data_IF_673534643844
#
_entry.id   IF_673534643844
#
_cell.length_a   1.000
_cell.length_b   1.000
_cell.length_c   1.000
_cell.angle_alpha   90.00
_cell.angle_beta   90.00
_cell.angle_gamma   90.00
#
_symmetry.space_group_name_H-M   'P 1'
#
loop_
_entity.id
_entity.type
_entity.pdbx_description
1 polymer ?
#
# COMPACT_ATOMS: atom_id res chain seq x y z
N UNK A 1 -11.75 4.26 -3.58
CA UNK A 1 -11.05 2.80 -3.94
C UNK A 1 -10.04 2.61 -3.26
N UNK A 2 -9.54 1.49 -2.70
CA UNK A 2 -8.17 1.55 -1.53
C UNK A 2 -7.13 0.76 -2.66
N UNK A 3 -6.02 1.80 -2.58
CA UNK A 3 -4.71 1.02 -3.39
C UNK A 3 -4.16 -0.69 -2.97
N UNK A 4 -3.98 -1.09 -4.53
CA UNK A 4 -3.94 -2.50 -4.13
C UNK A 4 -2.61 -3.12 -3.75
N UNK A 5 -2.73 -3.51 -2.91
CA UNK A 5 -1.52 -4.29 -2.06
C UNK A 5 -2.03 -5.80 -1.72
N UNK A 6 -0.61 -6.80 -1.93
CA UNK A 6 -1.37 -8.34 -1.26
C UNK A 6 -2.22 -8.84 0.28
N UNK A 7 -1.90 -7.75 0.84
CA UNK A 7 -1.96 -7.75 2.06
C UNK A 7 -3.47 -7.30 2.14
N UNK A 8 -4.05 -6.32 1.30
CA UNK A 8 -5.75 -6.09 1.34
C UNK A 8 -6.67 -7.13 0.81
N UNK A 9 -5.47 -8.48 0.07
CA UNK A 9 -6.26 -9.65 -0.42
C UNK A 9 -6.59 -10.53 0.93
N UNK A 10 -5.08 -10.43 1.18
CA UNK A 10 -5.05 -11.12 2.89
C UNK A 10 -5.93 -11.08 4.14
N UNK A 11 -5.77 -9.82 4.23
CA UNK A 11 -6.87 -9.01 5.24
C UNK A 11 -8.46 -9.07 5.15
N UNK A 12 -8.51 -9.58 3.60
CA UNK A 12 -9.94 -9.85 3.56
C UNK A 12 -10.61 -11.08 3.80
N UNK A 13 -9.68 -12.12 3.49
CA UNK A 13 -9.69 -13.56 3.46
C UNK A 13 -10.17 -13.77 4.65
N UNK A 14 -9.44 -12.98 5.90
CA UNK A 14 -9.27 -13.27 7.55
C UNK A 14 -10.68 -13.25 7.51
N UNK A 15 -11.01 -11.70 7.86
CA UNK A 15 -12.96 -11.45 7.75
C UNK A 15 -13.62 -12.76 7.28
N UNK A 16 -13.47 -13.45 5.89
CA UNK A 16 -13.93 -14.09 5.67
C UNK A 16 -14.32 -15.85 6.20
N UNK A 17 -12.83 -15.69 6.62
CA UNK A 17 -12.69 -17.33 7.46
C UNK A 17 -13.27 -17.20 8.67
N UNK A 18 -13.59 -15.64 9.74
CA UNK A 18 -14.53 -15.62 10.83
C UNK A 18 -15.37 -16.01 10.39
N UNK A 19 -15.90 -15.16 9.61
CA UNK A 19 -17.42 -15.38 8.68
C UNK A 19 -18.18 -16.84 8.83
N UNK A 20 -17.42 -16.98 7.60
CA UNK A 20 -17.98 -18.83 6.95
C UNK A 20 -18.16 -19.89 8.53
N UNK A 21 -17.08 -19.45 9.59
CA UNK A 21 -17.12 -20.56 11.18
C UNK A 21 -16.74 -22.17 10.39
N UNK A 22 -16.02 -21.86 9.02
CA UNK A 22 -15.18 -23.35 8.65
C UNK A 22 -13.90 -24.01 10.09
N UNK A 23 -15.15 -24.59 10.73
CA UNK A 23 -14.36 -25.36 11.77
C UNK A 23 -13.94 -27.12 11.39
N UNK A 24 -12.60 -26.49 10.88
CA UNK A 24 -12.08 -28.17 10.02
C UNK A 24 -11.50 -28.81 11.33
N UNK A 25 -11.97 -29.61 11.14
CA UNK A 25 -11.68 -30.83 12.39
C UNK A 25 -10.46 -31.25 12.08
N UNK A 26 -9.59 -30.69 13.52
CA UNK A 26 -8.57 -31.77 13.58
C UNK A 26 -8.47 -33.33 13.22
N UNK A 27 -8.38 -33.91 12.30
CA UNK A 27 -7.54 -35.45 12.15
C UNK A 27 -6.58 -35.27 12.65
N UNK A 28 -6.88 -35.97 13.98
CA UNK A 28 -5.95 -36.55 15.04
C UNK A 28 -4.62 -37.69 14.37
N UNK A 29 -3.63 -37.85 14.16
CA UNK A 29 -3.22 -39.13 13.86
C UNK A 29 -3.67 -40.40 14.36
N UNK A 30 -3.73 -41.43 14.06
CA UNK A 30 -4.14 -42.42 14.54
C UNK A 30 -2.93 -43.12 14.96
N UNK A 31 -2.89 -43.28 16.32
CA UNK A 31 -1.90 -44.15 17.17
C UNK A 31 -2.21 -45.73 17.33
N UNK A 32 -1.52 -46.65 16.94
CA UNK A 32 -1.76 -48.18 16.98
C UNK A 32 -1.32 -48.77 18.21
N UNK A 33 -2.07 -49.30 18.38
CA UNK A 33 -2.65 -50.18 19.31
C UNK A 33 -1.81 -51.49 20.13
N UNK A 34 -1.47 -51.66 20.81
CA UNK A 34 -0.51 -53.04 21.76
C UNK A 34 -1.61 -52.77 23.26
N UNK A 35 -1.76 -54.15 23.99
CA UNK A 35 -2.28 -54.03 25.15
C UNK A 35 -1.65 -54.40 26.77
N UNK A 36 -2.47 -54.63 27.46
CA UNK A 36 -2.18 -55.57 29.15
C UNK A 36 -1.19 -54.39 30.07
N UNK A 37 -1.79 -54.47 31.23
CA UNK A 37 -2.73 -55.57 31.69
C UNK A 37 -2.69 -54.90 33.50
N UNK A 38 -3.59 -54.59 34.25
CA UNK A 38 -4.46 -54.77 35.72
C UNK A 38 -3.50 -53.84 36.58
N UNK A 39 -4.10 -54.05 38.25
CA UNK A 39 -4.68 -53.14 38.44
C UNK A 39 -4.21 -52.52 40.36
N UNK A 40 -5.01 -51.06 40.19
CA UNK A 40 -4.62 -50.67 41.88
C UNK A 40 -5.93 -49.22 42.13
N UNK A 41 -6.63 -49.86 43.43
CA UNK A 41 -7.71 -49.27 43.73
C UNK A 41 -6.72 -48.29 44.50
N UNK A 42 -8.32 -46.81 44.51
CA UNK A 42 -7.90 -46.31 45.69
C UNK A 42 -9.89 -45.74 45.85
N UNK A 43 -10.11 -45.55 46.42
CA UNK A 43 -12.02 -44.64 47.36
C UNK A 43 -10.95 -43.39 47.96
N UNK A 44 -11.99 -42.40 47.34
CA UNK A 44 -12.68 -42.19 48.27
C UNK A 44 -13.82 -40.95 47.99
N UNK A 45 -14.77 -40.64 48.70
CA UNK A 45 -16.22 -40.32 48.50
C UNK A 45 -16.03 -38.69 48.62
N UNK A 46 -17.12 -38.53 47.92
CA UNK A 46 -17.56 -37.12 49.16
C UNK A 46 -18.65 -36.10 47.44
N UNK A 47 -20.62 -36.31 48.06
CA UNK A 47 -21.26 -35.63 47.70
C UNK A 47 -21.49 -34.52 46.70
N UNK A 48 -22.45 -34.56 46.09
CA UNK A 48 -23.66 -34.20 45.90
C UNK A 48 -23.61 -32.62 46.64
N UNK A 49 -23.79 -31.34 45.75
CA UNK A 49 -25.58 -31.12 44.92
C UNK A 49 -25.56 -29.45 45.78
N UNK A 50 -26.59 -28.62 44.98
CA UNK A 50 -27.49 -28.27 43.58
C UNK A 50 -27.37 -26.97 43.17
N UNK A 51 -27.44 -26.77 42.07
CA UNK A 51 -28.38 -25.59 40.93
C UNK A 51 -27.93 -24.31 41.75
N UNK A 52 -27.95 -23.02 40.20
CA UNK A 52 -28.46 -22.26 40.27
C UNK A 52 -28.70 -21.74 38.61
N UNK A 53 -29.80 -21.84 37.87
CA UNK A 53 -30.15 -21.46 36.79
C UNK A 53 -30.11 -19.91 37.44
N UNK A 54 -29.70 -19.23 35.92
CA UNK A 54 -29.98 -17.57 35.93
C UNK A 54 -30.36 -17.25 34.53
N UNK A 55 -31.13 -17.16 33.73
CA UNK A 55 -31.83 -16.42 32.65
C UNK A 55 -31.82 -14.73 32.74
N UNK A 56 -31.32 -14.64 31.21
CA UNK A 56 -31.79 -13.55 31.06
C UNK A 56 -30.66 -11.75 31.15
N UNK A 57 -30.06 -11.13 30.38
CA UNK A 57 -30.79 -10.38 29.45
C UNK A 57 -29.85 -9.93 27.85
N UNK A 58 -30.61 -10.37 26.88
CA UNK A 58 -29.67 -10.23 25.39
C UNK A 58 -30.11 -8.21 25.72
N UNK A 59 -28.96 -7.02 25.39
CA UNK A 59 -29.33 -5.90 24.96
C UNK A 59 -28.92 -5.54 23.53
N UNK A 60 -30.04 -5.32 23.17
CA UNK A 60 -30.20 -5.06 21.26
C UNK A 60 -29.15 -3.96 20.88
N UNK A 61 -29.07 -3.90 19.67
CA UNK A 61 -28.46 -2.61 18.82
C UNK A 61 -27.23 -2.08 19.08
N UNK A 62 -26.61 -2.59 17.94
CA UNK A 62 -25.07 -2.26 17.62
C UNK A 62 -25.55 -0.64 16.69
N UNK A 63 -26.35 -0.61 16.39
CA UNK A 63 -26.73 0.30 15.11
C UNK A 63 -26.31 2.05 15.75
N UNK A 64 -26.51 2.21 16.92
CA UNK A 64 -26.81 3.69 17.68
C UNK A 64 -24.99 4.41 17.72
N UNK A 65 -23.96 3.67 17.82
CA UNK A 65 -22.67 4.22 17.65
C UNK A 65 -22.12 4.75 16.87
N UNK A 66 -22.41 3.97 15.51
CA UNK A 66 -22.26 4.60 14.14
C UNK A 66 -22.56 6.05 13.60
N UNK A 67 -24.05 6.48 14.12
CA UNK A 67 -24.47 7.43 13.76
C UNK A 67 -24.01 8.73 14.58
N UNK A 68 -23.87 8.77 15.83
CA UNK A 68 -23.03 9.84 16.83
C UNK A 68 -21.39 9.93 16.29
N UNK A 69 -20.91 9.20 15.63
CA UNK A 69 -19.35 9.76 15.30
C UNK A 69 -18.92 10.39 14.22
N UNK A 70 -20.42 10.13 13.34
CA UNK A 70 -20.27 10.60 11.74
C UNK A 70 -20.56 12.15 12.03
N UNK A 71 -22.44 12.68 13.29
CA UNK A 71 -22.23 13.95 13.42
C UNK A 71 -21.18 14.73 14.15
N UNK A 72 -20.10 14.06 14.98
CA UNK A 72 -18.77 14.97 15.35
C UNK A 72 -17.79 15.15 14.26
N UNK A 73 -17.65 14.12 13.44
CA UNK A 73 -16.78 14.97 12.91
C UNK A 73 -17.39 15.61 11.48
N UNK A 74 -18.57 15.49 11.09
CA UNK A 74 -18.96 16.96 10.60
C UNK A 74 -18.95 18.24 11.37
N UNK A 75 -18.98 18.40 12.26
CA UNK A 75 -18.98 19.52 13.15
C UNK A 75 -17.31 20.38 13.79
N UNK A 76 -16.81 19.42 14.04
CA UNK A 76 -14.89 19.50 13.80
C UNK A 76 -14.80 20.26 12.84
N UNK A 77 -15.06 19.86 11.39
CA UNK A 77 -14.78 20.60 10.06
C UNK A 77 -14.83 21.93 9.59
N UNK A 78 -16.39 22.42 10.39
CA UNK A 78 -16.48 24.06 9.95
C UNK A 78 -15.93 24.87 10.72
N UNK A 79 -15.39 24.31 11.92
CA UNK A 79 -14.63 25.60 12.56
C UNK A 79 -13.26 26.50 12.80
N UNK A 80 -12.54 25.73 11.44
CA UNK A 80 -11.29 26.75 11.09
C UNK A 80 -11.07 27.02 9.59
N UNK A 81 -12.22 27.32 8.76
CA UNK A 81 -11.71 27.75 6.93
C UNK A 81 -11.80 29.08 6.85
N UNK A 82 -11.79 30.35 7.60
CA UNK A 82 -11.73 31.36 7.09
C UNK A 82 -11.18 31.87 5.74
N UNK A 83 -11.18 31.14 4.54
CA UNK A 83 -10.48 31.73 3.54
C UNK A 83 -11.52 30.96 2.36
N UNK A 84 -12.60 31.33 2.02
CA UNK A 84 -13.46 30.64 0.96
C UNK A 84 -13.22 31.17 -0.54
N UNK A 85 -13.25 32.29 -0.99
CA UNK A 85 -13.37 33.31 -1.06
C UNK A 85 -12.38 33.23 -2.48
N UNK A 86 -10.77 33.04 -2.23
CA UNK A 86 -9.67 32.92 -3.08
C UNK A 86 -9.73 31.30 -3.73
N UNK A 87 -10.19 30.51 -2.98
CA UNK A 87 -10.41 29.12 -3.82
C UNK A 87 -11.53 29.10 -4.15
N UNK A 88 -12.99 29.19 -4.16
CA UNK A 88 -13.72 29.03 -4.80
C UNK A 88 -13.87 29.83 -6.52
N UNK A 89 -12.73 30.72 -6.77
CA UNK A 89 -12.55 31.82 -7.73
C UNK A 89 -11.62 30.56 -8.75
N UNK A 90 -10.31 29.40 -7.81
CA UNK A 90 -9.61 28.90 -8.49
C UNK A 90 -10.69 27.71 -9.32
N UNK A 91 -11.32 26.77 -8.29
CA UNK A 91 -12.13 26.36 -8.59
C UNK A 91 -13.15 26.48 -9.96
N UNK A 92 -13.97 27.26 -9.85
CA UNK A 92 -14.15 28.13 -11.06
C UNK A 92 -13.42 28.75 -12.19
N UNK A 93 -12.14 28.31 -12.19
CA UNK A 93 -11.34 28.61 -13.06
C UNK A 93 -10.82 27.23 -13.63
N UNK A 94 -11.26 26.37 -12.98
CA UNK A 94 -10.64 24.78 -13.49
C UNK A 94 -12.56 24.10 -13.97
N UNK A 95 -13.40 24.65 -13.46
CA UNK A 95 -14.75 24.11 -14.55
C UNK A 95 -15.04 24.33 -15.83
N UNK A 96 -14.35 26.19 -15.82
CA UNK A 96 -14.33 27.02 -17.08
C UNK A 96 -13.21 26.20 -17.93
N UNK A 97 -12.49 25.12 -17.43
CA UNK A 97 -11.19 24.85 -18.58
C UNK A 97 -12.11 23.31 -19.40
N UNK A 98 -12.78 22.53 -18.42
CA UNK A 98 -13.63 21.48 -18.37
C UNK A 98 -14.75 21.68 -19.20
N UNK A 99 -15.72 22.33 -19.25
CA UNK A 99 -16.67 22.95 -20.13
C UNK A 99 -16.63 23.11 -21.14
N UNK A 100 -15.34 23.62 -21.66
CA UNK A 100 -14.49 24.79 -22.88
C UNK A 100 -13.94 23.61 -24.16
N UNK A 101 -13.38 22.48 -23.34
CA UNK A 101 -12.92 21.62 -24.16
C UNK A 101 -13.96 20.47 -24.18
N UNK A 102 -15.29 20.46 -24.39
CA UNK A 102 -16.28 19.70 -24.38
C UNK A 102 -16.97 20.55 -25.98
N UNK A 103 -16.91 21.62 -26.31
CA UNK A 103 -17.60 21.87 -27.55
C UNK A 103 -16.86 22.67 -28.45
N UNK A 104 -16.59 22.26 -29.43
CA UNK A 104 -15.99 23.49 -31.14
C UNK A 104 -17.18 23.77 -31.46
N UNK A 105 -17.63 25.37 -30.90
CA UNK A 105 -17.61 26.18 -31.58
C UNK A 105 -16.75 27.80 -31.38
N UNK A 106 -16.62 28.10 -33.08
CA UNK A 106 -15.99 29.17 -33.54
C UNK A 106 -16.14 30.27 -32.43
N UNK A 107 -15.53 31.29 -32.17
CA UNK A 107 -15.04 32.73 -31.90
C UNK A 107 -15.76 32.83 -30.41
N UNK A 108 -14.49 33.22 -29.57
CA UNK A 108 -14.58 34.69 -28.83
C UNK A 108 -12.71 34.69 -28.17
N UNK A 109 -12.21 35.76 -28.43
CA UNK A 109 -11.33 35.86 -27.77
C UNK A 109 -11.07 36.39 -26.08
N UNK A 110 -10.56 35.37 -25.15
CA UNK A 110 -10.18 35.66 -23.85
C UNK A 110 -8.99 35.45 -23.41
N UNK A 111 -7.79 36.00 -24.10
CA UNK A 111 -6.53 35.85 -23.61
C UNK A 111 -5.39 35.53 -22.60
N UNK A 112 -6.10 36.37 -21.47
CA UNK A 112 -5.28 35.87 -20.21
C UNK A 112 -5.53 34.88 -19.28
N UNK A 113 -6.76 33.77 -19.25
CA UNK A 113 -6.66 32.69 -19.06
C UNK A 113 -5.81 31.50 -19.31
N UNK A 114 -5.59 31.57 -21.55
CA UNK A 114 -4.77 30.73 -21.66
C UNK A 114 -3.28 30.98 -21.65
N UNK A 115 -2.86 31.83 -20.92
CA UNK A 115 -1.45 32.45 -20.10
C UNK A 115 -1.18 31.44 -19.00
N UNK A 116 -2.18 31.29 -17.87
CA UNK A 116 -1.55 31.04 -16.91
C UNK A 116 -1.37 28.93 -17.22
N UNK A 117 -2.59 28.63 -17.99
CA UNK A 117 -2.40 27.20 -18.39
C UNK A 117 -0.94 26.61 -19.07
N UNK A 118 -1.01 27.75 -20.26
CA UNK A 118 0.33 27.56 -21.01
C UNK A 118 1.67 27.79 -20.24
N UNK A 119 1.70 28.89 -19.33
CA UNK A 119 2.70 28.47 -18.82
C UNK A 119 2.88 27.72 -17.31
N UNK A 120 1.90 27.54 -16.97
CA UNK A 120 2.18 26.09 -15.66
C UNK A 120 2.78 25.14 -16.96
N UNK A 121 2.15 24.50 -17.72
CA UNK A 121 2.09 23.40 -18.58
C UNK A 121 3.70 23.33 -19.27
N UNK A 122 4.21 24.83 -19.09
CA UNK A 122 5.92 24.76 -19.91
C UNK A 122 6.68 24.57 -18.56
N UNK A 123 6.15 24.68 -17.25
CA UNK A 123 7.09 24.55 -16.17
C UNK A 123 6.46 23.30 -15.51
N UNK A 124 6.25 21.84 -16.38
CA UNK A 124 6.49 20.92 -16.04
C UNK A 124 7.83 20.33 -15.84
N UNK A 125 8.51 20.02 -15.14
CA UNK A 125 9.74 19.21 -14.73
C UNK A 125 9.71 18.10 -15.19
N UNK A 126 8.13 17.15 -15.64
CA UNK A 126 8.38 15.51 -16.01
C UNK A 126 9.00 15.95 -17.34
N UNK A 127 10.16 14.66 -17.13
CA UNK A 127 10.91 14.14 -18.99
C UNK A 127 9.80 14.14 -20.02
N UNK A 128 10.41 14.39 -20.86
CA UNK A 128 9.37 14.02 -22.62
C UNK A 128 8.85 12.67 -22.16
N UNK A 129 9.10 11.96 -21.94
CA UNK A 129 8.59 9.91 -22.03
C UNK A 129 7.56 10.13 -20.89
N UNK A 130 7.86 10.92 -19.64
CA UNK A 130 6.69 10.34 -18.44
C UNK A 130 5.34 10.72 -18.76
N UNK A 131 5.06 11.66 -20.12
CA UNK A 131 4.02 12.10 -20.65
C UNK A 131 4.00 10.57 -21.30
N UNK A 132 2.92 9.89 -21.47
CA UNK A 132 2.58 8.81 -22.48
C UNK A 132 2.18 10.25 -23.47
N UNK A 133 2.78 10.40 -24.47
CA UNK A 133 2.47 11.05 -25.46
C UNK A 133 0.94 11.93 -26.29
N UNK A 134 0.49 10.44 -25.93
CA UNK A 134 -0.55 10.16 -26.05
C UNK A 134 -1.48 11.02 -25.29
N UNK A 135 -1.27 10.95 -24.17
CA UNK A 135 -2.49 11.32 -23.47
C UNK A 135 -2.45 12.74 -22.61
N UNK A 136 -3.16 13.66 -23.79
CA UNK A 136 -3.43 14.94 -23.37
C UNK A 136 -4.13 15.69 -22.16
N UNK A 137 -5.21 14.46 -21.80
CA UNK A 137 -5.95 14.95 -20.75
C UNK A 137 -5.24 14.35 -19.06
N UNK A 138 -4.21 13.37 -19.21
CA UNK A 138 -3.22 13.24 -18.19
C UNK A 138 -2.18 14.34 -17.75
N UNK A 139 -1.71 14.86 -18.46
CA UNK A 139 -0.68 16.30 -18.96
C UNK A 139 -1.77 17.16 -18.29
N UNK A 140 -2.67 17.30 -18.97
CA UNK A 140 -3.64 19.01 -18.65
C UNK A 140 -4.22 18.78 -16.52
N UNK A 141 -4.53 17.24 -16.57
CA UNK A 141 -5.04 17.13 -14.87
C UNK A 141 -3.63 16.89 -14.19
N UNK A 142 -2.13 16.46 -14.57
CA UNK A 142 -0.94 16.97 -13.55
C UNK A 142 -0.68 18.66 -13.59
N UNK A 143 -0.93 18.88 -14.72
CA UNK A 143 -0.41 20.82 -14.48
C UNK A 143 -1.74 21.29 -13.78
N UNK A 144 -2.98 20.97 -13.47
CA UNK A 144 -4.15 21.43 -12.86
C UNK A 144 -3.61 20.95 -11.18
N UNK A 145 -3.44 19.95 -10.97
CA UNK A 145 -3.05 19.04 -10.22
C UNK A 145 -1.82 19.82 -9.04
N UNK A 146 -0.29 20.29 -9.64
CA UNK A 146 0.21 21.37 -9.47
C UNK A 146 -0.19 22.98 -9.28
N UNK A 147 -0.94 23.59 -9.86
CA UNK A 147 -1.02 24.11 -9.86
C UNK A 147 -1.97 25.02 -8.20
N UNK A 148 -3.18 23.71 -7.92
CA UNK A 148 -3.39 23.30 -6.43
C UNK A 148 -2.61 23.27 -5.41
N UNK A 149 -1.30 22.89 -5.61
CA UNK A 149 -0.49 22.75 -4.72
C UNK A 149 0.90 24.09 -4.78
N UNK A 150 0.94 24.96 -5.36
CA UNK A 150 1.79 25.78 -5.78
C UNK A 150 1.86 26.43 -4.76
N UNK A 151 1.23 26.87 -3.50
CA UNK A 151 1.89 27.06 -2.43
C UNK A 151 2.42 26.19 -2.06
N UNK A 152 2.43 25.15 -1.31
CA UNK A 152 2.47 23.89 -0.81
C UNK A 152 4.23 23.62 -1.69
N UNK A 153 4.17 23.73 -2.78
CA UNK A 153 5.34 23.75 -3.98
C UNK A 153 6.39 24.71 -3.44
N UNK A 154 5.89 26.02 -3.56
CA UNK A 154 6.93 26.80 -3.20
C UNK A 154 7.22 27.09 -1.76
N UNK A 155 6.89 26.54 -0.53
CA UNK A 155 7.15 26.28 0.70
C UNK A 155 8.17 24.89 0.83
N UNK A 156 8.05 23.89 -0.17
CA UNK A 156 8.76 22.84 -0.11
C UNK A 156 10.53 23.61 -0.74
N UNK A 157 10.50 24.26 -1.61
CA UNK A 157 11.51 24.98 -2.61
C UNK A 157 12.54 25.63 -1.52
N UNK A 158 11.74 26.05 -0.42
CA UNK A 158 13.08 26.83 0.57
C UNK A 158 13.13 26.02 1.56
N UNK A 159 12.74 24.57 1.66
CA UNK A 159 12.97 23.79 2.73
C UNK A 159 14.44 23.26 2.68
N UNK A 160 14.84 23.11 3.84
CA UNK A 160 16.35 22.26 3.28
C UNK A 160 16.65 21.18 4.57
N UNK A 161 17.26 20.18 4.14
CA UNK A 161 17.69 18.82 5.12
C UNK A 161 19.53 19.12 5.44
N UNK A 162 19.66 18.27 6.43
CA UNK A 162 21.26 18.21 6.67
C UNK A 162 21.23 16.89 6.34
N UNK A 163 22.36 16.37 4.85
CA UNK A 163 22.85 15.59 4.76
C UNK A 163 24.62 15.06 4.41
N UNK A 164 25.05 14.63 5.37
CA UNK A 164 26.46 13.77 5.38
C UNK A 164 27.35 15.59 5.86
N UNK A 165 26.30 16.40 6.31
CA UNK A 165 27.15 17.66 7.19
C UNK A 165 26.89 19.32 6.27
N UNK A 166 26.14 18.61 5.06
CA UNK A 166 25.85 19.75 4.36
C UNK A 166 24.29 19.97 4.16
N UNK A 167 23.84 21.35 4.30
CA UNK A 167 22.84 21.75 4.20
C UNK A 167 22.26 21.83 2.62
N UNK A 168 21.10 20.95 2.07
CA UNK A 168 20.98 20.99 0.87
C UNK A 168 19.43 21.01 0.49
N UNK A 169 18.73 21.34 0.11
CA UNK A 169 17.37 21.82 -0.32
C UNK A 169 16.98 20.58 -0.39
N UNK A 170 15.97 19.93 -0.14
CA UNK A 170 14.48 19.07 0.12
C UNK A 170 14.43 18.44 -1.54
N UNK A 171 14.35 19.42 -2.34
CA UNK A 171 13.85 19.38 -3.86
C UNK A 171 15.26 18.30 -4.51
N UNK A 172 16.69 19.25 -4.64
CA UNK A 172 17.84 18.74 -5.04
C UNK A 172 18.24 16.98 -4.54
N UNK A 173 17.83 16.97 -2.83
CA UNK A 173 18.07 15.74 -2.04
C UNK A 173 17.09 14.76 -2.29
N UNK A 174 16.06 14.91 -2.60
CA UNK A 174 15.03 13.68 -2.92
C UNK A 174 14.30 14.17 -4.08
N UNK A 175 14.54 13.81 -5.10
CA UNK A 175 13.73 14.26 -6.18
C UNK A 175 12.85 13.51 -6.46
N UNK A 176 13.31 12.06 -6.27
CA UNK A 176 12.24 10.97 -6.01
C UNK A 176 10.78 11.07 -5.20
N UNK A 177 10.82 12.05 -4.32
CA UNK A 177 10.02 12.18 -3.53
C UNK A 177 8.91 13.64 -4.08
N UNK A 178 9.68 14.71 -4.73
CA UNK A 178 9.51 15.87 -4.82
C UNK A 178 8.96 16.24 -6.16
N UNK A 179 9.29 15.03 -7.10
CA UNK A 179 9.47 15.17 -8.22
C UNK A 179 7.52 15.43 -8.85
N UNK A 180 7.50 15.48 -10.29
CA UNK A 180 6.17 15.39 -10.91
C UNK A 180 5.78 13.92 -11.24
N UNK A 181 6.84 13.40 -11.28
CA UNK A 181 6.52 11.98 -11.31
C UNK A 181 5.73 11.23 -9.86
N UNK A 182 6.68 11.81 -8.89
CA UNK A 182 5.68 11.53 -7.49
C UNK A 182 4.44 11.73 -7.90
N UNK A 183 3.84 12.83 -8.25
CA UNK A 183 2.80 13.39 -8.06
C UNK A 183 1.59 12.89 -8.87
N UNK A 184 2.23 12.12 -10.05
CA UNK A 184 2.02 11.24 -11.21
C UNK A 184 1.04 9.98 -11.04
N UNK A 185 1.84 9.59 -9.83
CA UNK A 185 1.17 8.28 -8.83
C UNK A 185 0.22 8.69 -8.34
N UNK A 186 0.27 9.61 -7.54
CA UNK A 186 -1.01 10.17 -6.74
C UNK A 186 -2.31 10.40 -7.81
N UNK A 187 -1.77 10.98 -8.56
CA UNK A 187 -2.78 11.28 -9.79
C UNK A 187 -3.08 10.11 -10.05
N UNK A 188 -2.84 9.14 -10.66
CA UNK A 188 -3.29 7.73 -11.43
C UNK A 188 -3.95 7.08 -9.96
N UNK A 189 -3.54 7.06 -9.15
CA UNK A 189 -4.52 6.15 -7.35
C UNK A 189 -5.90 7.08 -7.56
N UNK A 190 -6.06 7.95 -7.87
CA UNK A 190 -7.53 8.60 -7.34
C UNK A 190 -8.38 8.34 -8.66
N UNK A 191 -9.36 8.29 -8.33
CA UNK A 191 -10.45 7.67 -9.24
C UNK A 191 -10.84 9.02 -10.41
N UNK A 192 -10.86 8.46 -10.94
CA UNK A 192 -11.50 9.21 -12.78
C UNK A 192 -9.91 10.39 -12.74
N UNK A 193 -8.49 9.55 -12.18
CA UNK A 193 -7.28 10.71 -12.05
C UNK A 193 -8.27 12.28 -11.50
N UNK A 194 -8.78 12.29 -10.91
CA UNK A 194 -9.19 13.58 -9.96
C UNK A 194 -8.01 14.30 -9.80
N UNK A 195 -7.55 15.75 -10.12
CA UNK A 195 -6.53 16.72 -9.69
C UNK A 195 -6.83 17.22 -8.53
N UNK A 196 -8.23 17.31 -8.09
CA UNK A 196 -8.50 17.89 -6.33
C UNK A 196 -7.88 17.08 -5.44
N UNK A 197 -8.37 15.59 -5.25
CA UNK A 197 -8.13 14.49 -4.60
C UNK A 197 -6.76 14.01 -4.40
N UNK A 198 -6.35 14.02 -5.85
CA UNK A 198 -4.73 13.66 -5.88
C UNK A 198 -3.78 14.99 -4.95
N UNK A 199 -4.42 16.35 -5.27
CA UNK A 199 -3.90 17.29 -4.59
C UNK A 199 -3.65 17.33 -3.12
N UNK A 200 -5.13 16.57 -2.55
CA UNK A 200 -5.11 16.56 -1.10
C UNK A 200 -4.47 15.27 -0.44
N UNK A 201 -4.34 14.37 -1.40
CA UNK A 201 -3.79 12.97 -0.85
C UNK A 201 -1.57 13.24 -1.45
N UNK A 202 -1.59 14.17 -1.86
CA UNK A 202 -0.16 14.36 -1.87
C UNK A 202 0.31 15.41 -0.79
N UNK A 203 -0.58 16.70 -0.68
CA UNK A 203 -0.48 17.53 0.72
C UNK A 203 -0.53 16.49 1.91
N UNK A 204 -1.46 15.80 1.98
CA UNK A 204 -1.60 14.72 3.62
C UNK A 204 -0.26 14.32 3.34
N UNK A 205 0.20 13.77 2.44
CA UNK A 205 1.56 12.91 2.64
C UNK A 205 2.91 13.93 2.95
N UNK A 206 2.59 15.40 2.09
CA UNK A 206 3.82 15.90 2.37
C UNK A 206 3.90 16.27 4.20
N UNK A 207 2.29 16.76 4.54
CA UNK A 207 2.70 17.06 5.99
C UNK A 207 2.99 15.38 6.71
N UNK A 208 2.70 14.22 6.69
CA UNK A 208 3.00 13.16 7.13
C UNK A 208 4.60 12.89 7.19
N UNK A 209 5.33 13.59 5.91
CA UNK A 209 6.24 13.58 5.90
C UNK A 209 7.40 14.26 7.06
N UNK A 210 6.80 15.47 6.70
CA UNK A 210 7.18 16.10 8.06
C UNK A 210 7.37 15.91 9.56
N UNK A 211 6.05 15.77 9.85
CA UNK A 211 5.55 15.54 10.96
C UNK A 211 6.44 14.32 11.78
N UNK A 212 6.48 13.19 11.11
CA UNK A 212 7.05 12.04 11.10
C UNK A 212 8.73 12.05 11.32
N UNK A 213 8.87 13.10 10.37
CA UNK A 213 10.53 13.56 9.89
C UNK A 213 11.64 12.72 9.23
N UNK A 214 10.30 12.50 8.07
CA UNK A 214 11.10 10.54 7.40
C UNK A 214 11.86 10.96 6.53
N UNK A 215 12.37 12.97 6.34
CA UNK A 215 13.39 13.00 5.50
C UNK A 215 14.48 12.91 5.87
N UNK A 216 14.42 13.43 7.50
CA UNK A 216 15.89 13.48 8.11
C UNK A 216 16.25 12.23 8.71
N UNK A 217 15.42 11.11 9.06
CA UNK A 217 15.47 10.45 9.88
C UNK A 217 15.57 8.63 9.00
N UNK A 218 14.84 8.72 7.87
CA UNK A 218 14.60 7.28 6.90
C UNK A 218 15.50 7.60 5.53
N UNK A 219 15.25 8.92 4.82
CA UNK A 219 16.17 9.04 3.63
C UNK A 219 17.52 9.37 4.08
N UNK A 220 17.98 9.61 5.04
CA UNK A 220 19.25 9.58 5.27
C UNK A 220 19.94 8.14 5.42
N UNK A 221 18.94 7.29 5.76
CA UNK A 221 19.63 6.20 5.79
C UNK A 221 19.72 5.12 4.61
N UNK A 222 18.32 5.00 3.83
CA UNK A 222 17.75 4.91 2.38
C UNK A 222 18.83 5.19 1.67
N UNK A 223 19.59 6.57 1.67
CA UNK A 223 20.62 6.76 0.55
C UNK A 223 21.92 6.60 0.87
N UNK A 224 22.30 6.02 2.15
CA UNK A 224 23.53 5.40 2.49
C UNK A 224 23.41 3.92 2.40
N UNK A 225 22.39 3.24 2.31
CA UNK A 225 22.50 1.80 2.64
C UNK A 225 21.37 0.80 1.92
N UNK A 226 20.58 1.30 0.56
CA UNK A 226 19.46 1.00 0.35
C UNK A 226 18.75 -0.63 0.08
N UNK A 227 17.81 -0.84 0.33
CA UNK A 227 17.11 -1.82 0.57
C UNK A 227 17.77 -3.19 1.36
N UNK A 228 18.82 -2.84 2.19
CA UNK A 228 19.10 -3.10 3.84
C UNK A 228 18.37 -3.25 4.69
N UNK A 229 18.41 -4.09 5.54
CA UNK A 229 17.36 -4.11 6.73
C UNK A 229 17.34 -3.30 7.75
N UNK A 230 16.79 -2.22 7.83
CA UNK A 230 16.62 -1.87 9.51
C UNK A 230 16.41 -2.03 10.87
N UNK A 231 15.81 -3.42 10.65
CA UNK A 231 16.11 -4.23 11.66
C UNK A 231 15.64 -5.71 11.53
N UNK A 232 16.71 -6.33 11.68
CA UNK A 232 16.94 -7.50 11.57
C UNK A 232 15.87 -8.75 12.23
N UNK A 233 15.09 -8.02 13.52
CA UNK A 233 14.25 -9.05 13.87
C UNK A 233 12.91 -8.77 13.03
N UNK A 234 13.09 -7.65 12.46
CA UNK A 234 11.60 -7.71 10.92
C UNK A 234 11.71 -8.39 10.02
N UNK A 235 13.48 -8.54 9.52
CA UNK A 235 13.69 -9.60 7.96
C UNK A 235 13.36 -10.54 8.13
N UNK A 236 13.69 -11.28 9.43
CA UNK A 236 13.88 -12.48 9.94
C UNK A 236 12.57 -13.41 10.17
N UNK A 237 11.94 -12.32 10.66
CA UNK A 237 10.06 -12.98 10.47
C UNK A 237 9.09 -12.69 9.05
N UNK A 238 9.69 -11.63 8.19
CA UNK A 238 9.40 -11.27 7.14
C UNK A 238 9.83 -11.20 6.18
N UNK A 239 10.56 -12.84 5.21
CA UNK A 239 11.67 -12.58 4.20
C UNK A 239 10.87 -11.79 3.14
N UNK A 240 11.37 -11.10 2.41
CA UNK A 240 11.65 -10.02 1.52
C UNK A 240 12.98 -9.65 0.62
N UNK A 241 12.56 -10.30 -0.37
CA UNK A 241 13.85 -10.14 -1.57
C UNK A 241 13.52 -9.15 -2.89
N UNK A 242 14.32 -8.18 -2.93
CA UNK A 242 14.31 -6.90 -3.51
C UNK A 242 15.15 -7.68 -4.78
N UNK A 243 14.66 -7.80 -5.97
CA UNK A 243 16.01 -8.47 -7.07
C UNK A 243 15.96 -6.97 -7.56
N UNK A 244 17.43 -6.26 -7.81
CA UNK A 244 17.78 -4.96 -8.29
C UNK A 244 17.96 -5.25 -9.59
N UNK A 245 17.52 -3.65 -10.35
CA UNK A 245 18.01 -3.77 -11.66
C UNK A 245 19.14 -4.34 -12.80
N UNK A 246 20.67 -4.21 -11.39
CA UNK A 246 21.55 -4.56 -11.99
C UNK A 246 21.47 -5.88 -12.37
N UNK A 247 20.77 -6.63 -11.35
CA UNK A 247 20.15 -8.28 -11.67
C UNK A 247 19.39 -8.54 -12.85
N UNK A 248 18.59 -7.09 -13.46
CA UNK A 248 18.07 -7.99 -14.46
C UNK A 248 18.20 -7.49 -16.23
N UNK A 249 17.69 -8.30 -17.39
CA UNK A 249 17.89 -7.50 -18.58
C UNK A 249 17.60 -6.00 -18.59
N UNK A 250 18.88 -5.54 -19.23
CA UNK A 250 18.09 -3.51 -19.16
C UNK A 250 16.82 -3.00 -19.99
N UNK A 251 15.75 -4.12 -19.89
CA UNK A 251 14.54 -3.36 -20.44
C UNK A 251 13.34 -4.18 -20.20
N UNK A 252 13.52 -4.71 -19.11
CA UNK A 252 12.13 -4.90 -18.06
C UNK A 252 11.33 -3.38 -17.51
N UNK A 253 10.45 -3.11 -17.72
CA UNK A 253 9.52 -2.04 -17.31
C UNK A 253 9.04 -2.36 -15.89
N UNK A 254 9.52 -3.28 -15.25
CA UNK A 254 8.81 -4.07 -13.75
C UNK A 254 10.43 -4.15 -13.39
N UNK A 255 9.92 -3.95 -11.98
CA UNK A 255 10.85 -4.53 -11.06
C UNK A 255 10.11 -5.32 -10.35
N UNK A 256 10.77 -6.81 -10.20
CA UNK A 256 10.12 -8.06 -9.72
C UNK A 256 10.56 -7.96 -8.14
N UNK A 257 9.88 -8.15 -7.21
CA UNK A 257 9.86 -7.90 -5.71
C UNK A 257 8.96 -9.08 -5.19
N UNK A 258 10.51 -9.90 -4.37
CA UNK A 258 9.46 -11.46 -3.85
C UNK A 258 9.20 -11.48 -2.67
N UNK A 259 8.09 -11.54 -2.43
CA UNK A 259 7.78 -11.68 -0.38
C UNK A 259 7.25 -13.32 -0.85
N UNK A 260 8.16 -13.50 0.30
CA UNK A 260 7.83 -15.25 1.05
C UNK A 260 6.80 -15.28 2.05
N UNK A 261 5.65 -15.03 1.53
CA UNK A 261 4.63 -14.86 2.14
C UNK A 261 3.87 -16.12 2.92
N UNK A 262 4.56 -17.34 2.06
CA UNK A 262 4.34 -18.44 3.45
C UNK A 262 5.16 -18.50 3.84
N UNK A 263 6.10 -18.48 4.53
CA UNK A 263 7.61 -18.57 5.61
C UNK A 263 7.25 -17.43 6.57
N UNK A 264 6.36 -16.30 6.41
CA UNK A 264 5.91 -15.16 7.43
C UNK A 264 6.07 -15.98 9.02
N UNK A 265 6.78 -15.52 10.11
CA UNK A 265 6.30 -15.72 11.06
C UNK A 265 5.51 -15.00 11.83
N UNK A 266 4.28 -14.89 11.80
CA UNK A 266 3.21 -13.37 12.17
C UNK A 266 2.71 -13.66 13.34
N UNK A 267 2.76 -15.07 14.05
CA UNK A 267 2.39 -15.23 15.28
C UNK A 267 3.82 -14.58 16.45
N UNK A 268 4.82 -15.12 16.01
CA UNK A 268 6.12 -14.88 16.87
C UNK A 268 6.28 -13.17 16.44
N UNK A 269 6.20 -12.34 15.92
CA UNK A 269 6.14 -10.93 15.70
C UNK A 269 5.19 -10.26 16.03
N UNK A 270 4.11 -11.05 16.26
CA UNK A 270 2.99 -10.68 16.84
C UNK A 270 3.41 -10.78 18.30
N UNK A 271 3.62 -11.24 18.72
CA UNK A 271 4.18 -11.95 20.23
C UNK A 271 5.49 -10.63 20.31
N UNK A 272 6.82 -10.54 19.91
CA UNK A 272 7.22 -9.62 19.84
C UNK A 272 7.24 -8.35 20.07
N UNK A 273 6.05 -8.01 19.13
CA UNK A 273 5.38 -6.26 19.38
C UNK A 273 4.60 -6.19 20.30
N UNK A 274 3.68 -7.53 20.53
CA UNK A 274 2.93 -6.82 21.52
C UNK A 274 3.81 -6.97 22.95
N UNK A 275 4.83 -7.72 23.18
CA UNK A 275 5.43 -7.40 24.67
C UNK A 275 6.26 -6.60 24.87
N UNK A 276 6.18 -5.38 23.56
CA UNK A 276 7.18 -4.31 23.99
C UNK A 276 8.64 -4.67 23.93
N UNK A 277 9.30 -5.54 24.08
CA UNK A 277 10.44 -5.81 24.69
C UNK A 277 11.67 -5.66 23.81
N UNK A 278 11.31 -6.39 22.25
CA UNK A 278 12.57 -5.87 21.48
C UNK A 278 11.93 -5.16 20.17
N UNK A 279 11.16 -5.44 19.96
CA UNK A 279 10.32 -4.37 18.83
C UNK A 279 8.54 -3.62 19.06
N UNK A 280 9.10 -2.49 18.98
CA UNK A 280 7.65 -1.92 18.90
C UNK A 280 7.08 -1.46 17.80
N UNK A 281 5.47 -1.14 17.46
CA UNK A 281 4.71 -1.27 16.65
C UNK A 281 5.39 -0.16 15.19
N UNK A 282 6.28 1.52 16.17
CA UNK A 282 6.63 1.78 15.08
C UNK A 282 7.57 1.62 14.10
N UNK A 283 8.83 0.91 15.30
CA UNK A 283 9.77 0.29 14.83
C UNK A 283 9.60 -0.59 13.09
N UNK A 284 9.09 -1.21 13.49
CA UNK A 284 7.90 -2.79 12.82
C UNK A 284 7.37 -1.47 11.36
N UNK A 285 6.86 -0.15 11.55
CA UNK A 285 6.36 0.26 10.42
C UNK A 285 7.20 1.31 10.30
N UNK A 286 8.40 1.68 10.69
CA UNK A 286 9.40 2.44 10.18
C UNK A 286 10.75 1.78 9.01
N UNK A 287 10.64 0.46 9.71
CA UNK A 287 11.34 -1.06 8.56
C UNK A 287 10.67 -0.67 7.15
N UNK A 288 9.08 -0.70 7.25
CA UNK A 288 8.57 -0.82 5.94
C UNK A 288 8.39 0.63 5.75
N UNK A 289 8.34 1.71 6.32
CA UNK A 289 8.67 3.14 5.53
C UNK A 289 10.15 2.88 5.04
N UNK A 290 11.24 2.60 6.01
CA UNK A 290 12.25 2.67 4.95
C UNK A 290 12.63 1.67 3.60
N UNK A 291 11.86 0.45 3.77
CA UNK A 291 11.82 -0.17 2.60
C UNK A 291 10.94 0.33 1.58
N UNK A 292 10.10 0.77 1.60
CA UNK A 292 9.19 1.73 0.18
C UNK A 292 9.97 3.14 0.06
N UNK A 293 10.90 3.31 0.94
CA UNK A 293 11.39 4.79 0.52
C UNK A 293 12.38 4.16 -0.02
N UNK A 294 13.37 2.87 -0.45
CA UNK A 294 14.09 2.40 -0.92
C UNK A 294 13.75 2.12 -2.08
N UNK A 295 12.61 1.42 -2.31
CA UNK A 295 12.26 0.93 -3.37
C UNK A 295 11.41 2.28 -4.34
N UNK A 296 11.14 3.02 -3.71
CA UNK A 296 10.46 4.30 -4.84
C UNK A 296 11.93 5.29 -5.14
N UNK A 297 12.67 5.30 -4.45
CA UNK A 297 14.02 5.68 -4.74
C UNK A 297 14.29 5.01 -6.53
N UNK A 298 14.50 3.55 -5.95
CA UNK A 298 14.47 2.53 -7.09
C UNK A 298 14.04 3.08 -8.07
N UNK A 299 12.55 2.97 -8.30
CA UNK A 299 11.72 3.28 -8.73
C UNK A 299 12.18 4.29 -10.15
N UNK A 300 11.99 5.58 -9.08
CA UNK A 300 12.66 7.06 -9.73
C UNK A 300 13.68 6.73 -10.62
N UNK A 301 14.62 6.24 -9.95
CA UNK A 301 16.08 6.04 -11.05
C UNK A 301 16.31 5.39 -12.23
N UNK A 302 15.25 3.97 -11.71
CA UNK A 302 14.99 3.23 -13.02
C UNK A 302 13.92 4.22 -14.36
N UNK A 303 12.83 4.83 -13.57
CA UNK A 303 11.95 5.84 -14.49
C UNK A 303 13.16 6.51 -15.58
N UNK A 304 13.87 7.22 -14.70
CA UNK A 304 14.77 7.95 -15.30
C UNK A 304 16.13 7.21 -16.39
N UNK A 305 16.61 6.55 -15.97
CA UNK A 305 17.45 5.33 -16.69
C UNK A 305 16.63 5.10 -18.28
N UNK A 306 15.22 4.46 -17.48
CA UNK A 306 14.96 3.56 -19.16
C UNK A 306 13.53 4.29 -20.06
N UNK A 307 13.97 6.17 -19.35
CA UNK A 307 12.84 6.91 -20.24
C UNK A 307 10.97 6.25 -20.42
N UNK A 308 10.81 5.41 -19.14
CA UNK A 308 9.70 5.34 -18.91
C UNK A 308 8.90 4.97 -17.27
N UNK A 309 7.67 4.78 -17.27
CA UNK A 309 7.56 4.81 -15.98
C UNK A 309 7.65 3.60 -15.21
N UNK A 310 8.62 2.98 -14.40
CA UNK A 310 8.36 1.77 -13.69
C UNK A 310 7.82 1.61 -13.00
N UNK A 311 7.55 0.70 -12.79
CA UNK A 311 6.29 -0.07 -11.98
C UNK A 311 7.10 -0.94 -11.17
N UNK A 312 6.16 -1.89 -9.94
CA UNK A 312 6.74 -2.86 -9.78
C UNK A 312 5.84 -4.36 -10.33
N UNK A 313 6.41 -5.71 -10.16
CA UNK A 313 5.30 -6.58 -10.15
C UNK A 313 5.78 -7.67 -8.95
N UNK A 314 4.87 -7.48 -8.29
CA UNK A 314 5.12 -8.07 -6.74
C UNK A 314 4.46 -9.83 -6.91
N UNK A 315 5.72 -10.56 -6.89
CA UNK A 315 5.46 -11.99 -6.79
C UNK A 315 5.32 -12.75 -5.25
N UNK A 316 4.23 -12.86 -4.75
CA UNK A 316 4.06 -13.68 -3.45
C UNK A 316 3.97 -15.22 -3.80
N UNK A 317 5.05 -15.74 -2.80
CA UNK A 317 5.29 -17.30 -2.81
C UNK A 317 4.51 -17.43 -1.73
N UNK A 318 3.46 -18.27 -1.86
CA UNK A 318 2.30 -18.62 -0.40
C UNK A 318 2.39 -20.23 -0.25
N UNK A 319 3.90 -20.41 -0.54
CA UNK A 319 4.03 -22.11 -0.19
C UNK A 319 4.71 -22.07 1.18
N UNK A 320 3.48 -23.29 1.59
CA UNK A 320 4.09 -23.10 3.08
C UNK A 320 2.92 -22.44 3.96
N UNK A 321 1.96 -21.23 3.34
CA UNK A 321 0.89 -20.83 3.79
C UNK A 321 -0.23 -21.88 4.73
N UNK A 322 -0.28 -21.13 6.31
CA UNK A 322 -1.07 -21.24 7.02
C UNK A 322 -2.23 -20.69 7.27
N UNK A 323 -3.53 -20.70 7.98
CA UNK A 323 -4.28 -19.96 8.37
C UNK A 323 -4.20 -19.42 9.59
N UNK A 324 -3.19 -19.80 10.21
CA UNK A 324 -2.49 -19.40 11.58
C UNK A 324 -2.02 -17.85 11.64
N UNK A 325 -1.34 -17.44 10.50
CA UNK A 325 -0.43 -16.72 10.07
C UNK A 325 -1.46 -15.81 9.58
N UNK A 326 -2.96 -15.39 9.36
CA UNK A 326 -3.51 -14.35 9.34
C UNK A 326 -4.43 -14.41 11.05
N UNK A 327 -3.59 -14.69 12.29
CA UNK A 327 -4.35 -14.17 13.41
C UNK A 327 -5.02 -13.27 13.46
N UNK A 328 -6.35 -13.17 14.43
CA UNK A 328 -6.84 -11.48 14.65
C UNK A 328 -6.07 -11.04 15.17
N UNK A 329 -5.46 -11.23 16.03
CA UNK A 329 -4.18 -10.32 16.83
C UNK A 329 -3.73 -9.57 15.64
N UNK A 330 -3.03 -10.32 15.13
CA UNK A 330 -1.99 -9.94 13.90
C UNK A 330 -2.26 -9.18 12.66
N UNK A 331 -3.92 -9.32 12.46
CA UNK A 331 -4.54 -8.61 11.45
C UNK A 331 -5.24 -7.29 12.09
N UNK A 332 -5.71 -7.07 13.12
CA UNK A 332 -5.99 -5.95 13.46
C UNK A 332 -4.55 -4.96 14.22
N UNK A 333 -4.08 -5.82 14.82
CA UNK A 333 -2.36 -4.96 15.34
C UNK A 333 -1.46 -4.39 14.69
N UNK A 334 -1.30 -4.94 13.49
CA UNK A 334 0.10 -5.17 12.60
C UNK A 334 -0.18 -4.99 11.20
N UNK A 335 -1.11 -5.91 11.03
CA UNK A 335 -1.58 -6.07 9.67
C UNK A 335 -2.21 -4.65 8.83
N UNK A 336 -3.12 -4.44 10.13
CA UNK A 336 -4.12 -2.99 9.13
C UNK A 336 -3.26 -1.73 9.16
N UNK A 337 -2.79 -1.46 10.71
CA UNK A 337 -2.24 -0.59 10.90
C UNK A 337 -0.87 0.12 9.18
N UNK A 338 -0.24 -1.29 9.21
CA UNK A 338 0.65 -1.05 8.30
C UNK A 338 0.06 -0.91 6.14
N UNK A 339 -1.11 -1.64 6.56
CA UNK A 339 -1.59 -1.44 5.30
C UNK A 339 -2.43 -0.11 4.97
N UNK A 340 -2.63 0.64 6.00
CA UNK A 340 -3.45 2.10 6.24
C UNK A 340 -2.32 3.00 5.94
N UNK A 341 -1.07 2.81 6.82
CA UNK A 341 0.02 3.52 5.95
C UNK A 341 0.39 3.29 4.61
N UNK A 342 0.25 2.17 3.94
CA UNK A 342 1.10 1.95 2.19
C UNK A 342 0.10 2.45 1.58
N UNK A 343 -1.39 2.15 1.61
CA UNK A 343 -2.33 3.28 0.93
C UNK A 343 -2.16 4.14 0.93
N UNK A 344 -1.93 5.06 2.49
CA UNK A 344 -2.00 6.48 2.52
C UNK A 344 -0.63 7.02 2.08
N UNK A 345 0.45 6.88 1.89
CA UNK A 345 1.61 7.36 1.44
C UNK A 345 2.27 6.74 0.30
N UNK A 346 1.88 5.71 -0.15
CA UNK A 346 3.35 4.98 -1.23
C UNK A 346 1.45 4.56 -2.11
N UNK A 347 1.33 5.74 -2.99
CA UNK A 347 0.31 5.07 -4.22
C UNK A 347 1.35 4.66 -5.48
N UNK A 348 0.52 3.75 -6.28
CA UNK A 348 0.35 3.17 -7.54
C UNK A 348 1.77 3.08 -7.90
N UNK A 349 2.69 1.87 -7.25
CA UNK A 349 4.17 1.09 -7.69
C UNK A 349 3.49 0.08 -8.42
N UNK A 350 2.62 -0.79 -7.88
CA UNK A 350 2.23 -2.01 -8.19
C UNK A 350 1.23 -2.11 -9.93
N UNK A 351 2.50 -3.00 -10.43
CA UNK A 351 1.56 -2.88 -11.73
C UNK A 351 0.62 -4.27 -11.90
N UNK A 352 1.21 -5.40 -11.25
CA UNK A 352 0.64 -6.54 -11.24
C UNK A 352 1.40 -7.37 -9.88
N UNK A 353 0.57 -8.29 -9.48
CA UNK A 353 0.63 -9.18 -7.92
C UNK A 353 0.00 -10.09 -8.79
N UNK A 354 1.19 -11.28 -8.52
CA UNK A 354 1.26 -13.06 -8.79
C UNK A 354 1.43 -13.60 -7.45
N UNK A 355 0.07 -14.18 -7.31
CA UNK A 355 0.51 -14.91 -6.42
C UNK A 355 0.44 -16.70 -6.54
N UNK A 356 1.82 -17.15 -6.01
CA UNK A 356 1.96 -17.98 -6.76
C UNK A 356 1.89 -19.10 -5.67
N UNK A 357 1.37 -20.77 -6.44
CA UNK A 357 1.21 -22.14 -5.62
C UNK A 357 0.40 -21.38 -4.16
N UNK A 358 -0.98 -20.42 -4.96
CA UNK A 358 -2.32 -20.60 -4.07
C UNK A 358 -2.48 -21.39 -3.21
N UNK A 359 -2.82 -21.68 -2.02
CA UNK A 359 -3.51 -22.96 -0.97
C UNK A 359 -4.83 -23.23 -1.75
N UNK A 360 -5.18 -24.25 -1.96
CA UNK A 360 -6.92 -24.62 -2.68
C UNK A 360 -7.89 -23.55 -1.97
N UNK A 361 -7.77 -23.08 -0.66
CA UNK A 361 -9.46 -22.33 -0.18
C UNK A 361 -8.71 -20.92 -0.38
N UNK A 362 -7.27 -20.55 -0.78
CA UNK A 362 -7.44 -19.16 -1.21
C UNK A 362 -7.79 -18.91 -2.23
N UNK A 363 -8.02 -19.90 -3.58
CA UNK A 363 -8.92 -19.97 -5.10
C UNK A 363 -10.54 -19.82 -4.47
N UNK A 364 -10.39 -20.69 -3.43
CA UNK A 364 -12.24 -20.63 -3.48
C UNK A 364 -12.49 -19.00 -2.58
N UNK A 365 -11.50 -18.38 -1.73
CA UNK A 365 -11.67 -17.56 -0.88
C UNK A 365 -11.81 -15.86 -2.03
N UNK A 366 -11.05 -16.14 -2.77
CA UNK A 366 -10.70 -15.00 -4.06
C UNK A 366 -11.66 -14.58 -4.57
N UNK A 367 -12.37 -15.97 -5.07
CA UNK A 367 -13.87 -15.34 -5.89
C UNK A 367 -14.90 -14.32 -5.19
N UNK A 368 -14.67 -14.67 -3.54
CA UNK A 368 -15.88 -13.81 -2.58
C UNK A 368 -14.93 -12.40 -2.36
N UNK A 369 -13.43 -12.50 -2.26
CA UNK A 369 -12.58 -11.38 -2.14
C UNK A 369 -12.66 -9.95 -2.90
N UNK A 370 -12.21 -10.88 -4.61
CA UNK A 370 -12.67 -10.25 -5.36
C UNK A 370 -13.74 -9.36 -5.87
N UNK A 371 -14.92 -9.44 -5.40
CA UNK A 371 -16.16 -8.87 -5.32
C UNK A 371 -16.09 -7.30 -4.46
N UNK A 372 -15.41 -7.82 -3.18
CA UNK A 372 -15.26 -6.64 -2.12
C UNK A 372 -14.34 -5.49 -2.78
N UNK A 373 -13.12 -5.86 -3.99
CA UNK A 373 -12.09 -5.49 -4.09
C UNK A 373 -12.91 -4.59 -5.37
N UNK A 374 -11.90 -3.13 -5.46
CA UNK A 374 -11.96 -2.15 -7.00
C UNK A 374 -11.89 -3.13 -7.89
N UNK A 375 -12.30 -2.79 -9.26
CA UNK A 375 -11.68 -3.52 -10.56
C UNK A 375 -10.51 -3.50 -10.74
N UNK A 376 -9.64 -2.38 -10.87
CA UNK A 376 -8.82 -2.11 -11.22
C UNK A 376 -7.62 -2.64 -10.18
N UNK A 377 -7.58 -2.81 -9.04
CA UNK A 377 -6.65 -3.83 -7.99
C UNK A 377 -7.02 -5.42 -8.54
N UNK A 378 -8.16 -5.70 -8.52
CA UNK A 378 -8.54 -7.20 -9.12
C UNK A 378 -7.65 -7.31 -10.53
N UNK A 379 -7.85 -6.76 -11.51
CA UNK A 379 -7.47 -6.60 -12.39
C UNK A 379 -5.69 -7.06 -12.73
N UNK A 380 -5.07 -6.30 -11.26
CA UNK A 380 -3.61 -6.55 -11.37
C UNK A 380 -3.40 -7.90 -10.85
N UNK A 381 -4.30 -8.83 -9.83
CA UNK A 381 -3.97 -9.43 -9.41
C UNK A 381 -3.66 -10.94 -9.94
N UNK A 382 -3.26 -12.05 -10.20
CA UNK A 382 -2.94 -13.25 -11.01
C UNK A 382 -3.07 -14.13 -10.26
N UNK A 383 -3.49 -15.23 -10.02
CA UNK A 383 -3.23 -16.76 -9.06
C UNK A 383 -2.50 -17.79 -10.46
N UNK A 384 -1.15 -18.23 -10.24
CA UNK A 384 -0.29 -18.81 -10.60
C UNK A 384 -0.02 -19.98 -9.60
N UNK A 385 -1.22 -20.95 -10.20
CA UNK A 385 -1.49 -22.23 -9.46
C UNK A 385 -0.55 -23.60 -9.83
N UNK A 386 -0.19 -23.26 -11.21
CA UNK A 386 0.49 -24.54 -11.58
C UNK A 386 2.29 -24.47 -11.88
N UNK A 387 2.58 -23.90 -11.25
CA UNK A 387 4.19 -23.73 -11.39
C UNK A 387 5.21 -24.68 -9.94
N UNK A 388 5.39 -25.52 -10.83
CA UNK A 388 6.41 -26.71 -9.61
C UNK A 388 7.71 -26.43 -9.12
N UNK A 389 8.07 -24.91 -9.87
CA UNK A 389 9.29 -24.49 -9.57
C UNK A 389 9.97 -23.87 -8.73
N UNK A 390 11.17 -23.42 -8.39
CA UNK A 390 10.88 -22.67 -7.09
C UNK A 390 10.62 -20.74 -7.51
N UNK A 391 10.44 -20.18 -6.61
CA UNK A 391 10.09 -18.65 -7.20
C UNK A 391 11.27 -18.30 -7.59
N UNK A 392 12.34 -18.23 -7.57
CA UNK A 392 13.61 -17.93 -8.15
C UNK A 392 13.23 -18.15 -9.62
N UNK A 393 13.53 -19.36 -9.91
CA UNK A 393 13.18 -19.84 -11.01
C UNK A 393 11.97 -19.05 -11.75
N UNK A 394 11.07 -19.05 -11.27
CA UNK A 394 9.77 -18.41 -12.16
C UNK A 394 10.58 -17.16 -11.98
N UNK A 395 11.37 -16.15 -11.38
CA UNK A 395 11.67 -14.99 -11.67
C UNK A 395 12.46 -15.15 -13.36
N UNK A 396 13.38 -15.91 -12.66
CA UNK A 396 13.97 -16.17 -13.98
C UNK A 396 13.44 -16.27 -15.63
N UNK A 397 12.78 -17.32 -15.34
CA UNK A 397 11.79 -17.47 -16.73
C UNK A 397 11.01 -16.45 -16.97
N UNK A 398 10.17 -15.92 -16.19
CA UNK A 398 9.66 -14.59 -16.55
C UNK A 398 10.36 -13.23 -17.09
N UNK A 399 11.45 -13.41 -16.26
CA UNK A 399 12.11 -11.64 -16.62
C UNK A 399 13.56 -12.16 -17.46
N UNK A 400 14.04 -13.08 -17.49
CA UNK A 400 15.71 -13.27 -17.94
C UNK A 400 15.36 -14.28 -19.71
N UNK A 401 14.68 -15.47 -19.52
CA UNK A 401 14.62 -16.28 -20.04
C UNK A 401 13.93 -16.34 -20.94
N UNK A 402 12.61 -15.36 -20.68
CA UNK A 402 11.55 -15.21 -22.06
C UNK A 402 12.29 -14.57 -23.61
N UNK A 403 12.44 -15.19 -24.79
CA UNK A 403 12.61 -14.56 -25.90
C UNK A 403 11.71 -13.88 -26.24
N UNK A 404 12.05 -12.47 -26.31
CA UNK A 404 10.94 -11.55 -26.80
C UNK A 404 9.81 -11.58 -27.53
N UNK A 405 8.73 -11.81 -27.11
CA UNK A 405 7.72 -11.58 -27.94
C UNK A 405 7.63 -9.97 -28.40
N UNK A 406 8.00 -9.32 -29.69
CA UNK A 406 7.60 -8.35 -29.49
C UNK A 406 6.11 -8.15 -29.72
N UNK A 407 5.66 -7.70 -28.77
CA UNK A 407 4.16 -6.63 -28.49
C UNK A 407 4.33 -5.68 -29.67
#
# INVERSE_FOLDING_TARGET
>A
MHPCSVFNVLLMMNSLTAATGISVKKQSPRSSTIPSSLPVSYKHDSALSPHRRVQSREPAGAECLFSRASWMRHRLLHHSITRPQRWLRRILVLEKIDDKVQAPSHNETNGENSLSFQTVSKDLSLPWWAYNLKDVKETQRLASMKLLLLADLEAIESRTVQLRGQTVNVTEAFPDVYSDLRMLRFLRKEKDQDPLSAAEHYRTFLQWRVTNRIDERIRVSVDQRPFEHLSDVVAEHFPCRFHLVDDLPDRSKLLPIVLHVGDWKTSEISNVICSKKELSLEEFLDHWIYLFESLHRQLYKESMKHESMIYVDEICDLSGMNRHQFSPSFVRKIMKPWLSLTQQYYPETTKQIQLLKPPRLLSMVWNTVACMISPGTVAKVQLVSKYDGTVDDFVREIYFDKPHQKT
#
